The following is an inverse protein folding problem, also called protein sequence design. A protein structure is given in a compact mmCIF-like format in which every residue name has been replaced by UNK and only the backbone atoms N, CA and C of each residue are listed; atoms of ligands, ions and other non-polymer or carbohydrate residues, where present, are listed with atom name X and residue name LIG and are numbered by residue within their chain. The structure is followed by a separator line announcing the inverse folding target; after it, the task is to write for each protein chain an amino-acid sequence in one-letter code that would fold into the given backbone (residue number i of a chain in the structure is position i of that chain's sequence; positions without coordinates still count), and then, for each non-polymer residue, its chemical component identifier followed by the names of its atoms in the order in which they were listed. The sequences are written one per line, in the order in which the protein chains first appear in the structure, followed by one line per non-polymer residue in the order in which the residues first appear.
data_IF_738370999831
#
_entry.id   IF_738370999831
#
_cell.length_a   1.000
_cell.length_b   1.000
_cell.length_c   1.000
_cell.angle_alpha   90.00
_cell.angle_beta   90.00
_cell.angle_gamma   90.00
#
_symmetry.space_group_name_H-M   'P 1'
#
loop_
_entity.id
_entity.type
_entity.pdbx_description
1 polymer ?
#
# COMPACT_ATOMS: atom_id res chain seq x y z
N UNK A 1 -17.64 -18.09 2.42
CA UNK A 1 -17.02 -17.19 0.92
C UNK A 1 -18.03 -15.96 1.32
N UNK A 2 -17.72 -14.85 1.32
CA UNK A 2 -18.45 -13.40 1.47
C UNK A 2 -18.67 -13.42 -0.52
N UNK A 3 -20.50 -12.46 -0.48
CA UNK A 3 -20.71 -12.13 -1.33
C UNK A 3 -20.15 -11.61 -2.78
N UNK A 4 -19.37 -10.33 -1.60
CA UNK A 4 -17.99 -9.94 -2.90
C UNK A 4 -17.03 -10.83 -3.14
N UNK A 5 -16.64 -11.62 -2.51
CA UNK A 5 -15.45 -13.03 -2.58
C UNK A 5 -15.65 -13.34 -3.62
N UNK A 6 -16.94 -13.95 -4.18
CA UNK A 6 -17.47 -14.63 -5.40
C UNK A 6 -18.05 -13.92 -6.47
N UNK A 7 -18.15 -12.50 -6.46
CA UNK A 7 -18.22 -11.43 -7.63
C UNK A 7 -16.80 -10.93 -7.78
N UNK A 8 -15.59 -11.08 -7.24
CA UNK A 8 -14.26 -10.83 -7.29
C UNK A 8 -13.73 -12.10 -8.17
N UNK A 9 -14.13 -13.07 -7.80
CA UNK A 9 -14.03 -14.38 -8.33
C UNK A 9 -14.30 -15.10 -9.73
N UNK A 10 -16.03 -14.45 -9.80
CA UNK A 10 -16.03 -14.16 -11.25
C UNK A 10 -15.38 -13.40 -11.94
N UNK A 11 -15.54 -12.35 -11.90
CA UNK A 11 -14.63 -11.20 -12.28
C UNK A 11 -13.31 -11.51 -12.63
N UNK A 12 -12.81 -12.66 -12.21
CA UNK A 12 -11.00 -12.78 -12.41
C UNK A 12 -10.99 -13.93 -13.28
N UNK A 13 -12.41 -15.25 -13.04
CA UNK A 13 -12.37 -15.75 -13.73
C UNK A 13 -13.00 -15.37 -15.48
N UNK A 14 -13.91 -14.85 -15.77
CA UNK A 14 -14.28 -14.36 -17.03
C UNK A 14 -13.40 -13.36 -17.98
N UNK A 15 -12.79 -12.62 -16.80
CA UNK A 15 -11.28 -11.97 -17.58
C UNK A 15 -10.13 -13.01 -18.30
N UNK A 16 -10.22 -13.93 -17.35
CA UNK A 16 -9.04 -15.17 -17.60
C UNK A 16 -9.78 -16.14 -18.93
N UNK A 17 -11.21 -16.38 -19.01
CA UNK A 17 -11.74 -17.11 -20.02
C UNK A 17 -11.98 -15.88 -21.25
N UNK A 18 -12.17 -14.80 -21.55
CA UNK A 18 -12.00 -14.04 -22.46
C UNK A 18 -10.87 -13.22 -23.13
N UNK A 19 -9.86 -13.84 -22.54
CA UNK A 19 -8.30 -13.27 -22.35
C UNK A 19 -7.98 -11.49 -22.08
N UNK A 20 -8.80 -11.26 -21.71
CA UNK A 20 -8.89 -9.92 -20.78
C UNK A 20 -7.90 -9.72 -20.06
N UNK A 21 -6.93 -8.78 -20.10
CA UNK A 21 -5.72 -8.32 -19.12
C UNK A 21 -6.54 -7.52 -18.08
N UNK A 22 -7.38 -6.78 -17.86
CA UNK A 22 -7.71 -5.61 -17.55
C UNK A 22 -9.57 -5.70 -17.15
N UNK A 23 -10.01 -5.16 -16.32
CA UNK A 23 -11.68 -5.13 -16.19
C UNK A 23 -11.57 -3.32 -15.67
N UNK A 24 -12.53 -2.69 -17.10
CA UNK A 24 -12.95 -1.36 -16.24
C UNK A 24 -13.84 -1.71 -15.54
N UNK A 25 -13.53 -0.67 -13.76
CA UNK A 25 -14.92 -0.89 -12.83
C UNK A 25 -15.25 0.42 -13.76
N UNK A 26 -16.96 -0.20 -14.15
CA UNK A 26 -17.87 0.72 -14.82
C UNK A 26 -18.90 1.23 -13.23
N UNK A 27 -19.68 1.96 -13.16
CA UNK A 27 -20.10 2.92 -12.68
C UNK A 27 -21.06 1.77 -11.31
N UNK A 28 -21.85 0.87 -12.59
CA UNK A 28 -22.74 -0.14 -12.72
C UNK A 28 -21.63 -1.57 -11.41
N UNK A 29 -20.72 -1.72 -11.55
CA UNK A 29 -20.08 -2.64 -11.55
C UNK A 29 -19.25 -1.91 -9.96
N UNK A 30 -19.03 -0.70 -9.47
CA UNK A 30 -18.96 -0.24 -8.48
C UNK A 30 -20.18 -0.86 -7.30
N UNK A 31 -21.38 0.10 -8.17
CA UNK A 31 -21.88 -0.38 -7.28
C UNK A 31 -22.50 -2.08 -6.80
N UNK A 32 -22.62 -2.85 -7.54
CA UNK A 32 -22.58 -4.47 -7.31
C UNK A 32 -21.30 -4.79 -6.41
N UNK A 33 -20.74 -4.60 -6.26
CA UNK A 33 -19.47 -4.74 -5.78
C UNK A 33 -19.51 -3.95 -4.60
N UNK A 34 -20.05 -3.21 -4.18
CA UNK A 34 -20.34 -1.85 -2.71
C UNK A 34 -22.07 -3.03 -2.29
N UNK A 35 -22.76 -3.20 -2.88
CA UNK A 35 -24.14 -3.89 -2.58
C UNK A 35 -23.65 -5.44 -1.83
N UNK A 36 -22.32 -6.06 -2.77
CA UNK A 36 -22.25 -7.43 -2.02
C UNK A 36 -21.18 -7.24 -0.96
N UNK A 37 -20.11 -5.89 -0.18
CA UNK A 37 -19.67 -5.35 0.84
C UNK A 37 -20.66 -5.40 1.77
N UNK A 38 -21.99 -5.21 2.02
CA UNK A 38 -22.79 -4.54 2.86
C UNK A 38 -23.12 -3.43 3.05
N UNK A 39 -23.55 -2.51 3.88
CA UNK A 39 -23.88 -1.52 4.47
C UNK A 39 -23.07 -0.74 4.27
N UNK A 40 -23.07 0.71 3.90
CA UNK A 40 -21.71 2.04 3.74
C UNK A 40 -21.26 2.04 4.95
N UNK A 41 -19.88 2.43 5.12
CA UNK A 41 -20.10 2.83 6.56
C UNK A 41 -20.28 4.20 7.05
N UNK A 42 -20.88 4.41 7.74
CA UNK A 42 -21.27 5.32 8.61
C UNK A 42 -20.55 6.77 8.81
N UNK A 43 -19.02 6.61 9.19
CA UNK A 43 -17.92 7.18 9.06
C UNK A 43 -16.60 6.92 7.70
N UNK A 44 -15.83 8.26 6.98
CA UNK A 44 -15.09 7.58 6.60
C UNK A 44 -13.68 8.01 7.11
N UNK A 45 -12.40 6.82 6.63
CA UNK A 45 -11.30 6.95 7.08
C UNK A 45 -10.80 8.81 7.15
N UNK A 46 -10.40 9.45 8.08
CA UNK A 46 -10.28 10.82 8.42
C UNK A 46 -8.91 11.23 7.31
N UNK A 47 -7.76 10.54 7.17
CA UNK A 47 -6.97 10.95 6.01
C UNK A 47 -6.09 9.33 6.12
N UNK A 48 -5.22 9.57 4.59
CA UNK A 48 -4.53 8.61 4.50
C UNK A 48 -3.51 9.14 3.55
N UNK A 49 -2.26 8.55 3.19
CA UNK A 49 -1.76 8.93 2.00
C UNK A 49 -1.81 7.58 0.97
N UNK A 50 -1.73 8.56 -0.30
CA UNK A 50 -1.77 7.25 -1.09
C UNK A 50 -0.36 7.85 -2.15
N UNK A 51 0.37 6.11 -2.14
CA UNK A 51 1.46 6.30 -2.85
C UNK A 51 1.33 5.74 -4.48
N UNK A 52 1.69 6.63 -5.63
CA UNK A 52 1.35 5.94 -6.76
C UNK A 52 2.18 6.67 -8.37
N UNK A 53 2.46 6.42 -9.09
CA UNK A 53 3.01 6.25 -10.26
C UNK A 53 1.89 7.19 -11.27
N UNK A 54 2.64 8.38 -11.63
CA UNK A 54 2.00 8.69 -12.87
C UNK A 54 2.63 8.27 -14.15
N UNK A 55 1.48 8.00 -15.25
CA UNK A 55 2.01 7.77 -16.12
C UNK A 55 1.75 8.09 -17.70
N UNK A 56 2.63 9.08 -18.31
CA UNK A 56 2.47 9.97 -19.62
C UNK A 56 3.75 10.15 -20.11
N UNK A 57 2.98 9.79 -21.43
CA UNK A 57 4.37 9.91 -22.79
C UNK A 57 5.59 11.27 -22.67
N UNK A 58 4.37 12.51 -22.10
CA UNK A 58 5.04 13.44 -22.46
C UNK A 58 4.29 14.98 -21.82
N UNK A 59 5.07 15.68 -20.93
CA UNK A 59 4.73 16.98 -20.37
C UNK A 59 3.15 17.19 -21.09
N UNK A 60 3.29 17.58 -22.36
CA UNK A 60 2.37 18.07 -22.86
C UNK A 60 0.94 16.97 -22.76
N UNK A 61 1.24 15.68 -22.67
CA UNK A 61 0.13 15.00 -22.93
C UNK A 61 -0.48 14.55 -21.40
N UNK A 62 0.44 14.81 -20.42
CA UNK A 62 -0.21 15.11 -18.88
C UNK A 62 -0.90 16.29 -18.43
N UNK A 63 -0.74 17.42 -19.52
CA UNK A 63 -1.21 18.49 -19.53
C UNK A 63 -2.84 18.62 -20.02
N UNK A 64 -2.47 18.13 -21.51
CA UNK A 64 -4.06 17.55 -21.65
C UNK A 64 -4.81 16.45 -21.29
N UNK A 65 -4.20 15.80 -20.04
CA UNK A 65 -5.32 14.84 -18.88
C UNK A 65 -5.00 13.80 -19.82
N UNK A 66 -3.74 13.13 -21.03
CA UNK A 66 -3.67 12.03 -21.32
C UNK A 66 -2.73 11.33 -20.10
N UNK A 67 -2.93 10.70 -19.48
CA UNK A 67 -2.07 10.12 -18.51
C UNK A 67 -3.08 8.86 -17.29
N UNK A 68 -2.47 7.84 -16.82
CA UNK A 68 -2.92 7.17 -15.96
C UNK A 68 -2.28 7.35 -14.89
N UNK A 69 -3.12 7.15 -13.68
CA UNK A 69 -2.51 6.94 -12.10
C UNK A 69 -2.17 5.44 -11.90
N UNK A 70 -0.93 4.72 -11.50
CA UNK A 70 -1.11 3.76 -11.16
C UNK A 70 -0.45 3.21 -9.50
N UNK A 71 -1.78 2.75 -8.70
CA UNK A 71 -2.04 2.96 -7.09
C UNK A 71 -0.84 1.83 -7.02
N UNK A 72 0.32 2.13 -6.27
CA UNK A 72 1.33 1.38 -5.10
C UNK A 72 0.96 0.73 -4.06
N UNK A 73 0.60 1.52 -3.56
CA UNK A 73 -0.32 1.18 -1.83
C UNK A 73 -0.64 2.60 -1.53
N UNK A 74 -1.40 2.61 -0.32
CA UNK A 74 -1.98 3.42 0.76
C UNK A 74 -1.29 3.22 2.20
N UNK A 75 -1.20 4.35 2.59
CA UNK A 75 -0.97 4.14 4.12
C UNK A 75 -2.33 4.20 5.21
N UNK A 76 -1.77 3.67 6.49
CA UNK A 76 -2.93 4.13 7.38
C UNK A 76 -3.25 5.73 7.32
N UNK A 77 -2.48 6.60 7.73
CA UNK A 77 -2.64 8.01 7.79
C UNK A 77 -1.48 8.80 7.34
N UNK A 78 -2.16 10.13 7.02
CA UNK A 78 -0.86 11.25 6.60
C UNK A 78 -0.03 11.24 6.98
N UNK A 79 1.50 11.20 6.14
CA UNK A 79 2.75 11.53 7.49
C UNK A 79 3.19 10.26 7.77
N UNK A 80 2.85 8.88 7.35
CA UNK A 80 3.01 7.24 7.32
C UNK A 80 4.32 7.02 6.59
N UNK A 81 4.40 7.42 5.30
CA UNK A 81 5.22 7.42 4.42
C UNK A 81 6.24 8.59 4.49
N UNK A 82 5.43 9.54 4.49
CA UNK A 82 6.55 10.45 4.17
C UNK A 82 7.74 11.19 5.51
N UNK A 83 7.33 10.72 6.51
CA UNK A 83 7.57 10.99 8.28
C UNK A 83 9.27 11.95 8.04
N UNK A 84 9.79 10.45 8.09
CA UNK A 84 10.65 10.28 8.29
C UNK A 84 11.85 10.93 7.19
N UNK A 85 11.31 11.52 6.34
CA UNK A 85 11.61 12.50 5.41
C UNK A 85 11.20 14.06 5.33
N UNK A 86 10.93 14.45 6.66
CA UNK A 86 10.43 16.17 7.25
C UNK A 86 11.79 16.72 7.40
N UNK A 87 12.54 16.10 7.39
CA UNK A 87 13.80 16.72 7.99
C UNK A 87 14.37 17.15 6.45
N UNK A 88 14.27 17.28 5.38
CA UNK A 88 14.34 17.34 3.97
C UNK A 88 13.71 18.54 3.44
N UNK A 89 12.49 18.30 4.07
CA UNK A 89 11.58 19.73 3.37
C UNK A 89 10.99 20.82 4.81
N UNK A 90 12.30 21.36 5.35
CA UNK A 90 11.66 21.98 6.76
C UNK A 90 10.87 23.32 6.24
N UNK A 91 11.05 23.66 4.84
CA UNK A 91 9.60 24.94 4.74
C UNK A 91 8.64 24.15 4.18
N UNK A 92 8.18 23.04 3.98
CA UNK A 92 6.78 22.02 4.18
C UNK A 92 6.43 22.32 4.69
N UNK A 93 5.00 23.32 4.41
CA UNK A 93 4.18 23.22 5.50
C UNK A 93 3.69 22.39 5.94
N UNK A 94 3.15 22.47 7.52
CA UNK A 94 3.04 21.44 8.46
C UNK A 94 1.47 21.15 8.38
N UNK A 95 1.03 20.86 7.02
CA UNK A 95 -0.29 20.28 6.87
C UNK A 95 -0.98 19.45 7.54
N UNK A 96 0.03 18.70 8.39
CA UNK A 96 -0.37 17.40 9.50
C UNK A 96 -1.35 18.21 11.18
N UNK A 97 -0.90 19.33 11.05
CA UNK A 97 -1.76 19.92 12.31
C UNK A 97 -3.04 20.13 11.82
N UNK A 98 -3.52 20.22 10.35
CA UNK A 98 -4.97 20.39 10.43
C UNK A 98 -5.85 19.38 9.86
N UNK A 99 -5.20 18.14 10.05
CA UNK A 99 -5.82 17.13 9.53
C UNK A 99 -7.50 16.74 10.15
N UNK A 100 -8.32 16.16 9.67
CA UNK A 100 -9.29 15.63 10.84
C UNK A 100 -9.18 14.41 11.71
N UNK A 101 -9.35 14.38 12.27
CA UNK A 101 -9.21 13.15 13.71
C UNK A 101 -10.97 12.34 13.58
N UNK A 102 -10.96 11.08 13.84
CA UNK A 102 -12.17 9.75 13.79
C UNK A 102 -13.05 10.95 15.08
N UNK A 103 -12.06 11.34 16.40
CA UNK A 103 -13.56 12.18 17.25
C UNK A 103 -13.21 13.57 17.06
N UNK A 104 -13.94 14.41 16.40
CA UNK A 104 -14.02 15.66 16.37
C UNK A 104 -13.21 16.44 17.15
N UNK A 105 -13.13 16.06 18.59
CA UNK A 105 -13.13 16.88 19.83
C UNK A 105 -11.15 16.57 19.95
N UNK A 106 -10.94 15.50 19.43
CA UNK A 106 -9.39 14.64 19.80
C UNK A 106 -8.57 15.79 19.24
N UNK A 107 -7.32 15.96 20.25
CA UNK A 107 -6.14 16.45 19.74
C UNK A 107 -5.34 15.75 18.80
N UNK A 108 -4.70 15.81 17.36
CA UNK A 108 -3.25 14.86 17.18
C UNK A 108 -2.12 15.38 18.07
N UNK A 109 -1.72 14.06 18.26
CA UNK A 109 -0.58 14.07 19.21
C UNK A 109 0.45 13.44 18.28
N UNK A 110 1.53 13.08 18.56
CA UNK A 110 3.13 12.28 17.94
C UNK A 110 3.15 11.35 18.58
N UNK A 111 3.27 10.06 17.97
CA UNK A 111 3.65 8.85 18.90
C UNK A 111 5.07 8.55 18.32
N UNK A 112 6.02 8.53 19.34
CA UNK A 112 7.31 8.03 18.97
C UNK A 112 8.19 7.06 20.14
N UNK A 113 8.54 6.23 19.90
CA UNK A 113 8.91 4.93 20.18
C UNK A 113 10.00 4.71 19.27
N UNK A 114 10.90 3.26 19.90
CA UNK A 114 11.51 2.79 19.31
C UNK A 114 11.28 1.15 18.74
N UNK A 115 11.63 0.44 17.41
CA UNK A 115 11.15 -0.78 17.26
C UNK A 115 11.39 -1.27 18.05
N UNK A 116 10.79 -2.76 17.97
CA UNK A 116 11.30 -3.93 18.87
C UNK A 116 12.10 -4.82 18.21
N UNK A 117 13.12 -4.15 17.10
CA UNK A 117 13.90 -4.81 16.25
C UNK A 117 14.93 -3.35 16.07
N UNK A 118 16.49 -3.77 15.88
CA UNK A 118 17.48 -2.86 15.25
C UNK A 118 17.12 -2.52 13.81
N UNK A 119 16.75 -3.46 12.78
CA UNK A 119 17.11 -3.22 11.48
C UNK A 119 15.97 -2.09 11.25
N UNK A 120 14.84 -2.41 11.81
CA UNK A 120 13.75 -1.33 11.67
C UNK A 120 14.16 0.24 12.06
N UNK A 121 15.36 0.38 13.19
CA UNK A 121 15.50 1.66 14.11
C UNK A 121 15.18 2.89 12.65
N UNK A 122 16.18 2.94 11.86
CA UNK A 122 15.70 3.94 10.83
C UNK A 122 14.79 4.28 10.01
N UNK A 123 13.51 3.20 10.08
CA UNK A 123 12.46 3.95 9.88
C UNK A 123 11.41 4.16 10.71
N UNK A 124 11.71 4.74 12.11
CA UNK A 124 11.27 5.25 13.50
C UNK A 124 11.73 6.59 13.45
N UNK A 125 12.66 6.69 13.11
CA UNK A 125 13.79 8.42 13.46
C UNK A 125 13.03 9.33 12.64
N UNK A 126 12.16 10.07 13.50
CA UNK A 126 11.06 11.05 12.83
C UNK A 126 11.39 12.48 13.46
N UNK A 127 11.66 13.48 12.82
CA UNK A 127 11.58 14.73 13.16
C UNK A 127 9.56 14.89 14.05
N UNK A 128 9.84 15.71 15.15
CA UNK A 128 8.41 16.01 15.88
C UNK A 128 7.95 16.68 14.92
N UNK A 129 6.48 16.36 14.45
CA UNK A 129 5.67 17.54 13.45
C UNK A 129 4.51 17.96 13.93
N UNK A 130 4.28 17.59 14.84
CA UNK A 130 3.09 17.93 16.16
C UNK A 130 3.45 18.22 17.37
N UNK A 131 2.57 19.22 17.73
CA UNK A 131 3.13 20.00 19.15
C UNK A 131 3.24 18.92 20.51
N UNK A 132 1.86 18.20 20.49
CA UNK A 132 2.42 17.06 22.02
C UNK A 132 2.75 15.81 20.97
N UNK A 133 3.29 15.16 22.17
CA UNK A 133 4.42 13.76 21.67
C UNK A 133 3.64 12.68 22.82
N UNK A 134 3.25 11.49 22.18
CA UNK A 134 3.37 10.26 23.19
C UNK A 134 4.88 9.81 23.16
N UNK A 135 5.33 9.70 23.95
CA UNK A 135 7.02 8.96 24.40
C UNK A 135 6.49 7.31 24.82
N UNK A 136 7.04 6.35 23.84
CA UNK A 136 7.34 5.16 24.06
C UNK A 136 8.57 3.94 24.50
N UNK A 137 8.97 4.30 25.17
CA UNK A 137 10.33 3.37 25.56
C UNK A 137 11.56 4.28 25.58
N UNK A 138 11.72 5.24 25.54
CA UNK A 138 12.21 6.45 25.06
C UNK A 138 12.72 7.50 26.38
N UNK A 139 14.00 7.68 26.69
CA UNK A 139 14.49 8.86 27.54
C UNK A 139 14.25 10.21 27.12
N UNK A 140 13.33 10.59 27.25
CA UNK A 140 12.86 12.21 27.22
C UNK A 140 12.96 13.16 28.53
N UNK A 141 13.19 14.20 28.63
CA UNK A 141 13.14 14.86 29.61
C UNK A 141 11.91 15.47 29.76
N UNK A 142 11.71 16.50 31.01
CA UNK A 142 10.11 16.74 31.68
C UNK A 142 9.52 18.17 31.03
N UNK A 143 8.80 17.62 29.63
CA UNK A 143 8.24 18.94 29.21
C UNK A 143 6.96 18.43 29.03
N UNK A 144 5.57 19.75 29.27
CA UNK A 144 4.70 19.31 29.34
C UNK A 144 3.90 19.25 27.96
N UNK A 145 4.09 19.49 27.03
CA UNK A 145 4.13 18.36 25.62
C UNK A 145 4.56 17.29 25.61
N UNK A 146 5.16 16.68 26.12
CA UNK A 146 5.69 15.02 26.44
C UNK A 146 4.87 13.95 27.65
N UNK A 147 4.10 13.40 26.85
CA UNK A 147 3.21 12.86 27.47
C UNK A 147 3.96 10.83 27.37
N UNK A 148 3.65 9.97 28.25
CA UNK A 148 3.96 8.57 28.44
C UNK A 148 3.19 7.78 29.09
N UNK A 149 2.73 6.76 28.43
CA UNK A 149 1.26 5.41 28.71
C UNK A 149 1.07 5.87 30.01
N UNK A 150 1.58 6.06 31.03
CA UNK A 150 1.21 6.20 32.30
C UNK A 150 0.33 7.70 32.37
N UNK A 151 0.33 8.51 31.77
CA UNK A 151 -0.44 10.22 31.46
C UNK A 151 -2.11 9.59 30.66
N UNK A 152 -1.81 8.45 30.14
CA UNK A 152 -2.81 8.28 29.69
C UNK A 152 -4.17 7.18 29.96
N UNK A 153 -5.29 7.54 29.74
CA UNK A 153 -6.56 6.41 29.64
C UNK A 153 -7.30 6.54 28.22
N UNK A 154 -7.94 5.23 28.76
CA UNK A 154 -8.98 4.53 27.26
C UNK A 154 -10.15 4.92 27.51
N UNK A 155 -10.91 5.56 26.93
CA UNK A 155 -12.57 5.37 27.05
C UNK A 155 -13.12 4.70 25.99
N UNK A 156 -14.68 4.58 26.33
CA UNK A 156 -15.21 4.37 25.28
C UNK A 156 -16.57 5.36 25.54
N UNK A 157 -16.62 5.55 23.89
CA UNK A 157 -17.82 6.68 23.50
C UNK A 157 -18.63 6.27 22.58
N UNK A 158 -19.85 5.81 22.63
CA UNK A 158 -20.80 4.53 21.91
C UNK A 158 -19.92 3.27 21.36
N UNK A 159 -20.07 3.41 20.04
CA UNK A 159 -18.87 1.84 19.81
C UNK A 159 -17.33 2.11 19.74
N UNK A 160 -16.99 3.40 19.92
CA UNK A 160 -15.96 3.66 19.58
C UNK A 160 -14.62 4.14 20.89
N UNK A 161 -13.99 3.24 20.59
CA UNK A 161 -12.64 3.68 21.67
C UNK A 161 -11.90 5.10 21.54
N UNK A 162 -11.25 5.59 22.44
CA UNK A 162 -10.37 6.89 22.11
C UNK A 162 -9.05 6.65 23.50
N UNK A 163 -8.30 7.69 23.08
CA UNK A 163 -7.34 8.25 24.17
C UNK A 163 -7.50 9.22 24.74
N UNK A 164 -7.29 9.61 26.15
CA UNK A 164 -7.52 10.83 26.93
C UNK A 164 -6.43 11.20 27.89
N UNK A 165 -5.95 12.55 28.13
CA UNK A 165 -4.74 12.95 29.10
C UNK A 165 -6.05 12.67 30.32
N UNK A 166 -4.84 11.66 31.31
CA UNK A 166 -5.48 11.39 32.47
C UNK A 166 -5.39 12.18 33.61
N UNK A 167 -5.41 13.24 33.46
CA UNK A 167 -4.98 14.82 34.16
C UNK A 167 -6.18 15.45 33.97
N UNK A 168 -6.36 15.96 32.68
CA UNK A 168 -7.18 16.85 32.24
C UNK A 168 -8.66 16.22 31.70
N UNK A 169 -8.41 14.96 31.26
CA UNK A 169 -9.78 14.52 30.10
C UNK A 169 -9.50 14.63 28.72
N UNK A 170 -8.15 15.73 28.28
CA UNK A 170 -8.07 15.86 26.80
C UNK A 170 -8.14 14.63 26.53
N UNK A 171 -8.97 14.90 25.01
CA UNK A 171 -8.99 13.25 23.93
C UNK A 171 -8.04 13.93 23.16
N UNK A 172 -7.43 12.81 22.86
CA UNK A 172 -6.34 12.61 21.73
C UNK A 172 -6.47 11.16 20.70
N UNK A 173 -5.82 11.66 19.20
CA UNK A 173 -5.86 10.89 18.57
C UNK A 173 -4.35 10.83 17.88
N UNK A 174 -3.63 9.58 17.94
CA UNK A 174 -2.10 9.58 17.93
C UNK A 174 -1.85 9.60 16.42
N UNK A 175 -1.00 10.08 16.06
CA UNK A 175 -0.06 9.78 14.57
C UNK A 175 1.28 9.40 14.99
N UNK A 176 1.78 8.26 14.42
CA UNK A 176 2.99 7.50 14.15
C UNK A 176 3.54 8.00 12.48
N UNK A 177 4.07 8.55 12.71
CA UNK A 177 5.02 9.15 11.17
C UNK A 177 6.15 8.34 10.54
N UNK A 178 5.59 7.20 10.74
CA UNK A 178 6.51 5.91 10.54
C UNK A 178 6.29 4.98 9.23
N UNK A 179 6.73 4.51 8.63
CA UNK A 179 6.10 2.76 7.66
C UNK A 179 6.31 2.03 7.82
N UNK A 180 6.78 1.71 9.64
CA UNK A 180 7.22 0.86 10.37
C UNK A 180 5.78 -0.17 10.09
N UNK A 181 5.67 -1.33 9.96
CA UNK A 181 4.67 -2.40 9.79
C UNK A 181 3.99 -3.18 10.98
N UNK A 182 3.14 -2.76 11.53
CA UNK A 182 2.17 -2.90 13.27
C UNK A 182 2.25 -4.02 12.98
N UNK A 183 1.94 -5.06 12.03
CA UNK A 183 0.81 -6.42 11.94
C UNK A 183 2.88 -7.38 11.76
N UNK A 184 3.48 -7.59 10.90
CA UNK A 184 4.47 -8.38 10.14
C UNK A 184 5.46 -8.14 10.96
N UNK A 185 5.99 -9.47 11.52
CA UNK A 185 7.60 -9.46 11.66
C UNK A 185 7.72 -8.92 13.26
N UNK A 186 7.22 -8.50 14.01
CA UNK A 186 7.08 -7.89 14.92
C UNK A 186 8.11 -7.31 15.36
N UNK A 187 8.00 -6.14 14.84
CA UNK A 187 8.87 -4.68 14.60
C UNK A 187 8.27 -3.69 15.23
N UNK A 188 7.31 -4.15 15.63
CA UNK A 188 6.13 -2.67 16.66
C UNK A 188 6.31 -2.92 17.92
N UNK A 189 6.11 -2.42 19.07
CA UNK A 189 5.85 -2.78 20.44
C UNK A 189 4.70 -3.00 20.71
N UNK A 190 3.84 -4.29 21.37
CA UNK A 190 2.76 -4.34 21.29
C UNK A 190 1.71 -2.71 21.98
N UNK A 191 2.24 -2.09 23.01
CA UNK A 191 1.90 -1.31 23.31
C UNK A 191 1.48 0.13 22.39
N UNK A 192 2.72 0.47 21.80
CA UNK A 192 2.93 1.51 20.76
C UNK A 192 2.09 0.87 19.57
N UNK A 193 1.55 -0.22 19.01
CA UNK A 193 0.61 -0.56 18.35
C UNK A 193 -0.48 -0.13 18.83
N UNK A 194 -1.05 -0.49 19.84
CA UNK A 194 -2.22 -0.47 20.72
C UNK A 194 -2.53 1.22 20.72
N UNK A 195 -1.62 2.15 21.41
CA UNK A 195 -1.91 3.44 21.47
C UNK A 195 -2.03 4.01 19.93
N UNK A 196 -0.88 3.55 18.92
CA UNK A 196 -1.85 3.73 17.16
C UNK A 196 -2.54 3.81 16.18
N UNK A 197 -3.40 2.35 17.02
CA UNK A 197 -4.46 1.63 16.50
C UNK A 197 -5.73 1.94 17.14
N UNK A 198 -5.65 2.13 18.38
CA UNK A 198 -7.11 2.47 19.18
C UNK A 198 -7.97 3.48 18.60
N UNK A 199 -7.54 4.86 18.65
CA UNK A 199 -8.70 5.91 18.14
C UNK A 199 -9.34 5.27 16.86
N UNK A 200 -8.81 4.39 16.18
CA UNK A 200 -9.13 4.17 14.28
C UNK A 200 -9.37 2.73 14.46
N UNK A 201 -9.89 1.78 15.21
CA UNK A 201 -10.06 0.61 15.42
C UNK A 201 -11.21 0.45 15.08
N UNK A 202 -12.36 1.07 14.96
CA UNK A 202 -13.61 0.79 14.83
C UNK A 202 -14.34 1.92 13.68
N UNK A 203 -13.32 2.45 12.55
CA UNK A 203 -13.25 3.22 11.56
C UNK A 203 -12.95 2.62 10.74
N UNK A 204 -13.66 2.72 9.12
CA UNK A 204 -13.19 1.85 8.45
C UNK A 204 -11.53 2.70 7.84
N UNK A 205 -10.68 1.66 7.42
CA UNK A 205 -9.59 2.12 6.40
C UNK A 205 -9.50 2.09 5.32
N UNK A 206 -8.79 3.30 4.48
CA UNK A 206 -8.46 2.91 3.00
C UNK A 206 -7.56 1.88 2.78
N UNK A 207 -7.47 0.63 2.42
CA UNK A 207 -6.42 -0.43 2.36
C UNK A 207 -5.84 -0.40 0.84
N UNK A 208 -5.03 -1.22 0.02
CA UNK A 208 -4.61 -1.39 -0.99
C UNK A 208 -5.91 -2.31 -1.66
N UNK A 209 -6.27 -2.30 -2.66
CA UNK A 209 -7.26 -3.60 -3.59
C UNK A 209 -6.85 -4.84 -3.48
N UNK A 210 -7.60 -5.70 -2.56
CA UNK A 210 -7.50 -7.25 -2.22
C UNK A 210 -8.12 -8.06 -3.10
N UNK A 211 -7.74 -8.71 -4.35
CA UNK A 211 -8.84 -10.09 -4.53
C UNK A 211 -8.83 -11.00 -3.64
N UNK A 212 -9.04 -10.63 -2.43
CA UNK A 212 -9.07 -11.59 -1.41
C UNK A 212 -9.04 -13.38 -1.82
N UNK A 213 -9.98 -14.06 -1.89
CA UNK A 213 -10.04 -15.71 -2.43
C UNK A 213 -9.60 -15.81 -3.76
N UNK A 214 -9.69 -14.64 -4.78
CA UNK A 214 -8.83 -14.72 -6.26
C UNK A 214 -7.57 -14.69 -6.55
N UNK A 215 -6.65 -14.08 -5.41
CA UNK A 215 -5.45 -14.61 -4.91
C UNK A 215 -5.16 -15.54 -5.43
N UNK A 216 -5.95 -16.53 -5.09
CA UNK A 216 -5.18 -18.30 -5.66
C UNK A 216 -4.71 -18.53 -6.74
N UNK A 217 -5.58 -17.70 -7.65
CA UNK A 217 -5.54 -17.93 -9.29
C UNK A 217 -4.90 -18.06 -9.63
N UNK A 218 -4.19 -18.08 -10.64
CA UNK A 218 -2.59 -18.21 -11.44
C UNK A 218 -3.03 -16.82 -12.29
N UNK A 219 -3.88 -16.40 -12.33
CA UNK A 219 -3.88 -14.35 -13.28
C UNK A 219 -5.11 -13.90 -12.41
N UNK A 220 -4.72 -13.00 -12.31
CA UNK A 220 -6.07 -11.38 -11.56
C UNK A 220 -5.72 -10.54 -12.66
N UNK A 221 -7.06 -10.13 -13.39
CA UNK A 221 -6.38 -9.07 -14.48
C UNK A 221 -6.65 -7.78 -13.14
N UNK A 222 -5.68 -6.37 -14.12
CA UNK A 222 -5.86 -4.92 -13.97
C UNK A 222 -7.13 -4.44 -13.85
N UNK A 223 -7.33 -3.75 -13.03
CA UNK A 223 -8.38 -3.22 -12.63
C UNK A 223 -8.22 -1.52 -12.34
N UNK A 224 -9.17 -1.09 -13.18
CA UNK A 224 -9.11 0.11 -13.82
C UNK A 224 -10.20 1.23 -13.53
N UNK A 225 -10.04 2.20 -12.87
CA UNK A 225 -11.25 3.25 -12.63
C UNK A 225 -11.02 4.35 -12.97
N UNK A 226 -11.23 5.00 -14.37
CA UNK A 226 -11.33 6.36 -14.98
C UNK A 226 -9.81 5.94 -15.45
N UNK A 227 -8.83 6.95 -14.85
CA UNK A 227 -7.45 7.07 -15.42
C UNK A 227 -6.62 6.22 -14.13
N UNK A 228 -7.07 5.64 -13.62
CA UNK A 228 -6.48 5.03 -12.56
C UNK A 228 -6.18 3.74 -12.52
N UNK A 229 -5.17 2.82 -12.46
CA UNK A 229 -4.93 1.58 -12.16
C UNK A 229 -4.76 1.25 -10.98
N UNK A 230 -5.76 0.45 -10.14
CA UNK A 230 -6.19 0.76 -8.82
C UNK A 230 -5.00 -1.01 -8.64
N UNK A 231 -5.19 -1.72 -9.41
CA UNK A 231 -4.24 -3.06 -8.98
C UNK A 231 -4.44 -3.49 -10.30
N UNK A 232 -2.53 -3.83 -10.55
CA UNK A 232 -2.34 -4.44 -11.86
C UNK A 232 -2.45 -6.03 -11.94
N UNK A 233 -2.74 -5.67 -13.63
CA UNK A 233 -2.45 -7.69 -13.80
C UNK A 233 -1.63 -8.63 -13.46
N UNK A 234 -2.15 -9.26 -12.68
CA UNK A 234 -1.01 -10.68 -11.97
C UNK A 234 -0.76 -12.00 -12.87
N UNK A 235 0.26 -12.43 -12.98
CA UNK A 235 0.67 -14.02 -13.27
C UNK A 235 1.13 -14.56 -12.08
N UNK A 236 0.97 -15.54 -11.39
CA UNK A 236 1.36 -16.75 -10.85
C UNK A 236 2.47 -17.56 -11.91
N UNK A 237 3.79 -17.95 -11.86
CA UNK A 237 4.12 -18.58 -12.54
C UNK A 237 4.62 -19.73 -11.69
N UNK A 238 4.24 -21.04 -11.81
CA UNK A 238 4.64 -21.49 -10.69
C UNK A 238 5.96 -22.75 -11.02
N UNK A 239 7.10 -22.91 -10.43
CA UNK A 239 8.58 -23.39 -10.97
C UNK A 239 8.10 -24.91 -11.75
N UNK A 240 7.68 -25.64 -10.82
CA UNK A 240 7.05 -26.76 -11.76
C UNK A 240 6.25 -26.74 -13.62
N UNK A 241 6.28 -25.87 -13.57
CA UNK A 241 5.59 -25.70 -14.80
C UNK A 241 6.67 -25.55 -15.98
N UNK A 242 8.01 -25.10 -15.31
CA UNK A 242 9.14 -25.24 -16.32
C UNK A 242 10.17 -26.01 -16.21
N UNK A 243 11.72 -26.00 -16.95
CA UNK A 243 12.51 -27.49 -16.69
C UNK A 243 12.91 -27.02 -15.23
N UNK A 244 13.73 -27.97 -14.86
CA UNK A 244 14.00 -27.90 -13.51
C UNK A 244 15.65 -27.63 -13.63
N UNK A 245 16.37 -27.19 -12.39
CA UNK A 245 17.52 -26.08 -12.47
C UNK A 245 18.90 -27.05 -13.44
N UNK A 246 18.71 -28.59 -13.58
CA UNK A 246 19.71 -28.83 -14.88
C UNK A 246 19.47 -28.82 -16.03
N UNK A 247 18.17 -28.50 -16.20
CA UNK A 247 18.34 -27.72 -17.93
C UNK A 247 19.14 -26.86 -18.32
N UNK A 248 19.03 -27.08 -19.74
CA UNK A 248 19.71 -26.28 -20.72
C UNK A 248 19.31 -24.71 -20.66
N UNK A 249 19.73 -23.49 -20.73
CA UNK A 249 18.75 -21.79 -20.41
C UNK A 249 17.72 -22.12 -21.69
N UNK A 250 18.48 -22.45 -22.86
CA UNK A 250 17.44 -22.43 -24.16
C UNK A 250 16.11 -23.33 -23.88
N UNK A 251 16.21 -24.77 -23.40
CA UNK A 251 14.90 -25.51 -23.32
C UNK A 251 14.01 -24.95 -22.12
N UNK A 252 14.86 -24.03 -21.43
CA UNK A 252 13.99 -23.23 -20.05
C UNK A 252 13.32 -22.08 -20.65
N UNK A 253 14.11 -21.26 -21.31
CA UNK A 253 13.27 -20.21 -22.35
C UNK A 253 12.42 -20.38 -23.29
N UNK A 254 12.59 -21.37 -24.00
CA UNK A 254 11.76 -21.84 -24.98
C UNK A 254 10.12 -22.55 -24.17
N UNK A 255 10.41 -23.19 -23.07
CA UNK A 255 9.47 -23.63 -22.02
C UNK A 255 8.50 -21.99 -21.50
N UNK A 256 9.92 -21.08 -20.98
CA UNK A 256 9.05 -20.04 -20.19
C UNK A 256 8.09 -19.36 -21.47
N UNK A 257 8.86 -19.35 -23.13
CA UNK A 257 8.17 -18.23 -24.09
C UNK A 257 6.77 -18.89 -24.64
N UNK A 258 6.92 -20.42 -24.34
CA UNK A 258 5.30 -21.22 -24.33
C UNK A 258 4.11 -20.84 -23.46
N UNK A 259 4.83 -20.93 -22.37
CA UNK A 259 3.81 -20.67 -21.03
C UNK A 259 3.34 -18.85 -20.85
N UNK A 260 4.17 -18.23 -21.43
CA UNK A 260 3.78 -16.80 -21.89
C UNK A 260 2.70 -16.88 -22.99
N UNK A 261 2.96 -17.11 -24.34
CA UNK A 261 2.06 -17.12 -24.96
C UNK A 261 0.58 -17.66 -24.24
N UNK A 262 1.22 -18.87 -24.12
CA UNK A 262 -0.60 -19.10 -23.60
C UNK A 262 -1.55 -18.32 -22.20
N UNK A 263 -0.41 -18.11 -21.45
CA UNK A 263 -0.90 -17.12 -19.90
C UNK A 263 -1.28 -15.99 -20.59
N UNK A 264 -0.77 -15.57 -21.87
CA UNK A 264 -0.95 -14.10 -22.17
C UNK A 264 -0.01 -12.98 -21.57
N UNK A 265 0.98 -13.10 -21.35
CA UNK A 265 1.62 -12.66 -20.17
C UNK A 265 2.67 -11.33 -20.94
N UNK A 266 3.15 -10.76 -20.55
CA UNK A 266 3.74 -9.60 -21.61
C UNK A 266 5.23 -9.85 -21.87
N UNK A 267 6.06 -9.21 -22.75
CA UNK A 267 7.37 -9.69 -22.28
C UNK A 267 7.86 -8.65 -21.39
N UNK A 268 7.48 -7.24 -21.19
CA UNK A 268 8.15 -6.71 -19.47
C UNK A 268 6.98 -6.89 -18.23
N UNK A 269 7.58 -7.31 -17.25
CA UNK A 269 7.10 -7.36 -16.60
C UNK A 269 7.26 -6.94 -15.18
N UNK A 270 7.07 -6.93 -13.98
CA UNK A 270 7.50 -6.57 -12.34
C UNK A 270 7.49 -8.00 -11.75
N UNK A 271 8.46 -8.50 -11.95
CA UNK A 271 9.10 -9.51 -10.69
C UNK A 271 8.78 -9.45 -9.18
N UNK A 272 7.97 -9.77 -8.43
CA UNK A 272 7.64 -9.06 -6.91
C UNK A 272 8.55 -9.75 -6.25
N UNK A 273 9.32 -9.11 -5.49
CA UNK A 273 10.52 -9.77 -4.37
C UNK A 273 10.18 -9.57 -3.21
N UNK A 274 9.53 -9.70 -2.42
CA UNK A 274 9.08 -9.32 -0.91
C UNK A 274 8.36 -7.48 -1.34
N UNK A 275 9.55 -6.59 -0.80
CA UNK A 275 8.95 -5.32 -1.04
C UNK A 275 9.04 -4.87 -1.97
N UNK A 276 9.66 -5.32 -2.48
CA UNK A 276 10.55 -4.85 -4.49
C UNK A 276 10.03 -5.43 -5.44
N UNK A 277 10.46 -4.76 -6.56
CA UNK A 277 9.71 -5.41 -7.73
C UNK A 277 10.86 -5.17 -8.57
N UNK A 278 11.09 -6.12 -9.33
CA UNK A 278 12.39 -6.09 -10.36
C UNK A 278 11.32 -6.04 -11.80
N UNK A 279 11.85 -5.28 -12.42
CA UNK A 279 11.39 -5.24 -13.84
C UNK A 279 12.73 -6.03 -15.39
N UNK A 280 11.83 -7.05 -15.23
CA UNK A 280 11.94 -7.93 -16.33
C UNK A 280 11.83 -7.32 -17.57
N UNK A 281 12.40 -7.92 -19.02
CA UNK A 281 12.00 -7.98 -19.94
C UNK A 281 12.42 -9.80 -20.27
N UNK A 282 11.29 -10.21 -20.56
CA UNK A 282 11.29 -11.97 -20.21
C UNK A 282 11.67 -12.21 -21.93
N UNK A 283 12.51 -11.06 -22.46
CA UNK A 283 13.21 -11.46 -24.19
C UNK A 283 14.59 -11.28 -24.07
N UNK A 284 15.05 -11.35 -22.94
CA UNK A 284 16.60 -10.90 -22.75
C UNK A 284 16.87 -12.29 -21.88
N UNK A 285 17.72 -12.98 -22.00
CA UNK A 285 18.46 -13.92 -21.35
C UNK A 285 19.11 -13.64 -20.19
N UNK A 286 19.69 -12.77 -19.35
CA UNK A 286 20.17 -11.93 -18.35
C UNK A 286 18.80 -11.90 -17.49
N UNK A 287 17.39 -11.35 -17.96
CA UNK A 287 16.79 -10.96 -17.41
C UNK A 287 15.57 -12.76 -16.84
N UNK A 288 16.24 -13.53 -18.16
CA UNK A 288 15.54 -15.05 -17.41
C UNK A 288 16.35 -15.65 -16.79
N UNK A 289 17.65 -15.46 -16.73
CA UNK A 289 18.28 -15.79 -15.63
C UNK A 289 18.47 -15.55 -13.96
N UNK A 290 17.63 -14.39 -13.84
CA UNK A 290 17.18 -13.80 -13.27
C UNK A 290 15.84 -14.37 -12.06
N UNK A 291 14.43 -14.71 -13.16
CA UNK A 291 13.45 -14.99 -13.33
C UNK A 291 13.59 -16.89 -12.74
N UNK A 292 14.75 -17.66 -13.35
CA UNK A 292 15.19 -18.72 -13.07
C UNK A 292 15.79 -18.74 -11.93
N UNK A 293 16.46 -17.92 -11.50
CA UNK A 293 17.13 -18.25 -10.05
C UNK A 293 16.37 -18.12 -9.16
N UNK A 294 15.34 -16.93 -9.02
CA UNK A 294 14.23 -16.88 -8.11
C UNK A 294 13.21 -18.05 -8.38
N UNK A 295 13.03 -18.87 -9.04
CA UNK A 295 12.01 -19.96 -9.27
C UNK A 295 12.97 -21.46 -8.56
N UNK A 296 14.50 -21.25 -8.46
CA UNK A 296 15.49 -21.93 -8.12
C UNK A 296 15.62 -21.35 -6.04
N UNK A 297 14.68 -21.09 -5.54
CA UNK A 297 14.32 -20.68 -4.43
C UNK A 297 13.15 -20.75 -3.56
N UNK A 298 11.92 -20.62 -4.62
CA UNK A 298 10.65 -20.30 -4.31
C UNK A 298 9.82 -21.37 -5.30
N UNK A 299 8.78 -21.43 -4.73
CA UNK A 299 7.86 -22.57 -5.23
C UNK A 299 6.81 -21.57 -6.76
N UNK A 300 6.66 -20.48 -6.63
CA UNK A 300 6.71 -19.66 -7.50
C UNK A 300 6.86 -18.46 -7.82
N UNK A 301 7.13 -18.05 -8.88
CA UNK A 301 7.07 -16.38 -9.33
C UNK A 301 5.75 -15.43 -9.82
N UNK A 302 5.83 -14.40 -9.01
CA UNK A 302 4.88 -13.94 -8.47
C UNK A 302 5.09 -12.19 -9.28
N UNK A 303 4.22 -12.40 -10.87
CA UNK A 303 4.52 -11.35 -11.82
C UNK A 303 3.63 -10.37 -12.28
N UNK A 304 3.81 -8.88 -12.50
CA UNK A 304 2.63 -7.92 -12.69
C UNK A 304 2.97 -7.05 -13.93
N UNK A 305 2.19 -6.64 -14.66
CA UNK A 305 2.35 -5.89 -15.48
C UNK A 305 2.96 -4.85 -15.55
N UNK A 306 3.98 -4.56 -16.33
CA UNK A 306 4.99 -3.87 -16.30
C UNK A 306 4.42 -2.19 -16.80
N UNK A 307 4.65 -1.08 -15.90
CA UNK A 307 4.38 0.21 -16.78
C UNK A 307 4.95 -0.15 -18.36
N UNK A 308 4.48 1.13 -19.54
CA UNK A 308 4.81 0.66 -20.32
C UNK A 308 6.21 1.68 -20.97
N UNK A 309 7.01 1.61 -21.40
CA UNK A 309 8.74 1.61 -21.95
C UNK A 309 9.04 3.23 -21.31
N UNK A 310 7.41 4.24 -22.13
CA UNK A 310 7.32 5.78 -22.39
C UNK A 310 6.92 6.45 -21.24
N UNK A 311 6.37 5.36 -19.87
CA UNK A 311 5.38 5.96 -19.08
C UNK A 311 5.97 6.94 -18.15
N UNK A 312 7.04 7.26 -18.23
CA UNK A 312 7.75 8.51 -17.39
C UNK A 312 8.56 9.25 -18.45
N UNK A 313 7.91 9.07 -19.18
CA UNK A 313 8.24 10.03 -20.30
C UNK A 313 8.10 11.59 -20.09
N UNK A 314 6.85 11.95 -19.72
CA UNK A 314 6.93 13.01 -18.59
C UNK A 314 7.97 13.99 -18.09
N UNK A 315 8.60 13.09 -17.48
CA UNK A 315 9.74 13.60 -16.54
C UNK A 315 10.91 13.36 -17.33
N UNK A 316 10.92 12.93 -18.44
CA UNK A 316 12.29 12.59 -19.04
C UNK A 316 12.90 11.27 -18.63
N UNK A 317 12.09 10.05 -18.72
CA UNK A 317 12.21 8.56 -18.35
C UNK A 317 12.53 8.43 -17.34
N UNK A 318 12.41 9.37 -15.69
CA UNK A 318 12.96 8.79 -14.50
C UNK A 318 12.12 8.51 -13.77
N UNK A 319 12.12 6.80 -13.25
CA UNK A 319 11.33 5.98 -12.23
C UNK A 319 11.16 7.68 -11.41
N UNK A 320 9.97 7.09 -10.73
CA UNK A 320 9.53 8.11 -9.82
C UNK A 320 8.19 7.03 -9.15
N UNK A 321 8.11 7.86 -7.83
CA UNK A 321 6.87 7.79 -6.92
C UNK A 321 6.07 9.20 -6.10
N UNK A 322 4.90 9.17 -6.88
CA UNK A 322 3.99 10.52 -6.06
C UNK A 322 3.28 9.95 -4.77
N UNK A 323 3.74 10.53 -3.50
CA UNK A 323 2.65 9.90 -2.12
C UNK A 323 2.13 11.58 -2.31
N UNK A 324 1.08 11.31 -2.33
CA UNK A 324 -0.38 12.54 -1.88
C UNK A 324 -0.92 11.78 -0.71
N UNK A 325 -1.21 13.26 0.12
CA UNK A 325 -2.00 12.69 1.46
C UNK A 325 -3.17 13.39 0.75
N UNK A 326 -4.09 12.59 1.60
CA UNK A 326 -5.74 12.13 1.11
C UNK A 326 -6.97 12.45 2.92
N UNK A 327 -7.43 13.61 2.79
CA UNK A 327 -8.16 13.78 3.95
C UNK A 327 -9.89 13.83 3.61
N UNK A 328 -10.17 13.31 4.03
CA UNK A 328 -12.20 13.40 4.20
C UNK A 328 -12.69 15.07 4.37
N UNK A 329 -13.38 15.09 2.97
CA UNK A 329 -14.11 16.72 3.13
C UNK A 329 -14.94 16.76 4.72
N UNK A 330 -14.96 17.57 5.08
CA UNK A 330 -15.87 18.34 6.12
C UNK A 330 -17.58 17.80 5.49
#
# INVERSE_FOLDING_TARGET
MSRRGRLLLELAGTAAIERGQKVILSETLLEELEAAAGPPPTTLAPHFEMCAQVQALSLPALDRGDFRVRVHTVSRAAGTMTGRFRHLFPQAPAGQVALPTVDPVAELAQLSFHPSRVEADLLTRTPQVLPKLVSVGEFRGSDDKVLFPADLVVGLRGSHLYLAVAATGQRLELLAPTAINFMWNNFTPPLVRFLAEISRAATPQVTWFDWGAAWTLPFTPALHYRRSILVAARWQLRARTLPGRTARLDEWAERLHVWRARAGVPDRVLLAMDAQRLLLDLTRDMDLDLLRTHLGGSPFAVLYDAPPPDADGWIGGRAHSIVVAVRAGR
#
